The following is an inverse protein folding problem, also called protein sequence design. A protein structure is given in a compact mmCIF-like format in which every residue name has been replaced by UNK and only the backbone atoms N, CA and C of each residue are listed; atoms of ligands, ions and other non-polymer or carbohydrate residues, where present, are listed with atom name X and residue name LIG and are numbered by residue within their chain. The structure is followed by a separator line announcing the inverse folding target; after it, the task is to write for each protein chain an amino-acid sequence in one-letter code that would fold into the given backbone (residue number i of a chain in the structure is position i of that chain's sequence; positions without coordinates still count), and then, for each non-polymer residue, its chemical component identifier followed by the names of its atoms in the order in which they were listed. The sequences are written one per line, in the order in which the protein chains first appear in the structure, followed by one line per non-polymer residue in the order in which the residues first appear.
data_IF_208793547542
#
_entry.id   IF_208793547542
#
_cell.length_a   1.000
_cell.length_b   1.000
_cell.length_c   1.000
_cell.angle_alpha   90.00
_cell.angle_beta   90.00
_cell.angle_gamma   90.00
#
_symmetry.space_group_name_H-M   'P 1'
#
loop_
_entity.id
_entity.type
_entity.pdbx_description
1 polymer ?
#
# COMPACT_ATOMS: atom_id res chain seq x y z
N UNK A 1 -10.98 -16.21 -17.38
CA UNK A 1 -11.35 -17.61 -17.45
C UNK A 1 -10.36 -18.66 -17.36
N UNK A 2 -8.82 -18.39 -17.43
CA UNK A 2 -7.71 -19.11 -17.50
C UNK A 2 -7.37 -19.26 -15.67
N UNK A 3 -7.84 -17.74 -14.84
CA UNK A 3 -7.65 -18.32 -13.63
C UNK A 3 -8.38 -18.96 -12.77
N UNK A 4 -9.48 -19.07 -13.25
CA UNK A 4 -10.56 -19.97 -12.54
C UNK A 4 -10.77 -20.97 -13.17
N UNK A 5 -10.29 -21.23 -14.25
CA UNK A 5 -9.98 -23.02 -14.58
C UNK A 5 -8.81 -23.34 -13.79
N UNK A 6 -8.03 -22.33 -12.67
CA UNK A 6 -6.48 -23.00 -12.10
C UNK A 6 -6.97 -22.88 -10.60
N UNK A 7 -8.61 -22.86 -10.42
CA UNK A 7 -9.26 -23.08 -9.39
C UNK A 7 -8.16 -21.52 -8.22
N UNK A 8 -7.98 -20.79 -8.64
CA UNK A 8 -6.99 -19.28 -8.17
C UNK A 8 -8.45 -18.44 -7.81
N UNK A 9 -7.64 -17.67 -6.67
CA UNK A 9 -8.78 -16.62 -5.84
C UNK A 9 -8.58 -15.38 -6.87
N UNK A 10 -9.51 -14.79 -7.26
CA UNK A 10 -9.38 -13.33 -8.15
C UNK A 10 -9.26 -12.01 -6.86
N UNK A 11 -8.43 -11.70 -6.32
CA UNK A 11 -8.75 -10.56 -5.43
C UNK A 11 -7.96 -9.43 -6.38
N UNK A 12 -8.72 -8.00 -6.82
CA UNK A 12 -8.08 -6.90 -7.32
C UNK A 12 -7.93 -6.03 -6.33
N UNK A 13 -7.02 -5.15 -6.86
CA UNK A 13 -6.60 -3.69 -6.00
C UNK A 13 -7.08 -2.70 -6.44
N UNK A 14 -7.82 -2.18 -5.41
CA UNK A 14 -8.47 -0.88 -5.95
C UNK A 14 -7.15 0.34 -5.34
N UNK A 15 -7.26 1.50 -5.78
CA UNK A 15 -6.20 2.28 -5.45
C UNK A 15 -7.04 3.16 -5.40
N UNK A 16 -6.25 4.42 -4.38
CA UNK A 16 -6.85 5.72 -4.52
C UNK A 16 -6.08 7.21 -5.27
N UNK A 17 -6.95 7.43 -6.71
CA UNK A 17 -5.84 8.82 -7.42
C UNK A 17 -6.93 9.68 -6.93
N UNK A 18 -7.84 10.44 -6.25
CA UNK A 18 -8.10 11.65 -5.48
C UNK A 18 -6.95 12.65 -4.71
N UNK A 19 -7.44 13.75 -5.11
CA UNK A 19 -6.63 14.79 -4.75
C UNK A 19 -6.33 15.04 -3.21
N UNK A 20 -5.82 15.41 -2.93
CA UNK A 20 -5.14 15.61 -1.14
C UNK A 20 -6.30 15.83 -0.67
N UNK A 21 -6.66 15.25 0.51
CA UNK A 21 -7.61 15.53 1.68
C UNK A 21 -8.78 14.74 1.14
N UNK A 22 -8.71 14.67 -0.19
CA UNK A 22 -10.45 13.98 -0.53
C UNK A 22 -10.71 12.60 0.14
N UNK A 23 -10.19 11.76 -0.05
CA UNK A 23 -10.00 10.57 0.52
C UNK A 23 -10.46 10.50 1.33
N UNK A 24 -9.65 11.33 2.61
CA UNK A 24 -9.75 11.79 4.40
C UNK A 24 -11.15 11.82 4.37
N UNK A 25 -11.48 13.44 3.96
CA UNK A 25 -12.91 14.07 3.78
C UNK A 25 -13.70 12.55 3.66
N UNK A 26 -14.00 12.04 2.53
CA UNK A 26 -14.79 10.77 2.25
C UNK A 26 -15.24 9.95 3.45
N UNK A 27 -13.87 9.48 3.84
CA UNK A 27 -13.74 8.39 5.12
C UNK A 27 -14.53 8.87 6.45
N UNK A 28 -14.71 10.40 6.37
CA UNK A 28 -15.07 11.08 7.47
C UNK A 28 -16.49 10.88 7.63
N UNK A 29 -17.00 10.91 6.33
CA UNK A 29 -19.10 10.26 6.21
C UNK A 29 -19.26 9.11 6.29
N UNK A 30 -19.98 9.08 7.32
CA UNK A 30 -20.82 7.72 6.80
C UNK A 30 -21.34 7.39 5.47
N UNK A 31 -21.96 8.49 4.93
CA UNK A 31 -22.83 8.41 3.49
C UNK A 31 -21.64 8.34 2.67
N UNK A 32 -20.37 8.98 3.11
CA UNK A 32 -19.87 8.63 1.44
C UNK A 32 -18.70 6.97 2.10
N UNK A 33 -18.82 6.89 2.88
CA UNK A 33 -18.22 5.31 3.33
C UNK A 33 -19.35 4.29 2.90
N UNK A 34 -20.96 4.35 3.14
CA UNK A 34 -21.74 3.36 2.77
C UNK A 34 -21.98 3.74 0.79
N UNK A 35 -21.59 4.58 0.58
CA UNK A 35 -21.09 5.02 -1.22
C UNK A 35 -20.29 4.05 -1.32
N UNK A 36 -19.30 4.63 -0.79
CA UNK A 36 -17.68 3.60 -1.47
C UNK A 36 -17.91 2.46 -1.30
N UNK A 37 -18.13 1.56 -0.50
CA UNK A 37 -18.89 0.59 -0.01
C UNK A 37 -19.59 -0.23 -1.14
N UNK A 38 -20.83 0.12 -1.77
CA UNK A 38 -21.54 0.18 -2.47
C UNK A 38 -21.25 -0.13 -3.84
N UNK A 39 -20.25 0.39 -4.04
CA UNK A 39 -19.21 0.46 -5.47
C UNK A 39 -18.33 -0.78 -5.31
N UNK A 40 -17.57 -1.03 -3.97
CA UNK A 40 -16.71 -1.48 -4.14
C UNK A 40 -17.36 -3.05 -4.41
N UNK A 41 -18.54 -3.71 -3.72
CA UNK A 41 -19.54 -4.95 -3.39
C UNK A 41 -20.19 -4.67 -5.28
N UNK A 42 -20.43 -3.49 -5.84
CA UNK A 42 -21.11 -3.87 -7.42
C UNK A 42 -20.01 -4.37 -8.27
N UNK A 43 -18.67 -3.62 -8.08
CA UNK A 43 -17.34 -4.23 -8.56
C UNK A 43 -17.20 -5.85 -8.33
N UNK A 44 -17.03 -6.08 -7.28
CA UNK A 44 -17.00 -7.44 -6.90
C UNK A 44 -18.23 -8.80 -7.27
N UNK A 45 -19.60 -8.24 -7.36
CA UNK A 45 -20.77 -8.40 -7.82
C UNK A 45 -20.03 -8.72 -9.38
N UNK A 46 -20.40 -7.50 -10.43
CA UNK A 46 -20.34 -7.78 -12.16
C UNK A 46 -19.16 -8.74 -12.43
N UNK A 47 -17.85 -8.90 -11.69
CA UNK A 47 -17.08 -9.35 -12.22
C UNK A 47 -16.80 -10.57 -11.74
N UNK A 48 -17.51 -11.49 -10.24
CA UNK A 48 -17.10 -12.37 -9.79
C UNK A 48 -16.32 -12.93 -8.98
N UNK A 49 -15.22 -11.40 -8.31
CA UNK A 49 -14.73 -11.59 -7.57
C UNK A 49 -14.14 -12.40 -6.15
N UNK A 50 -13.64 -12.64 -6.08
CA UNK A 50 -13.40 -13.23 -4.44
C UNK A 50 -13.14 -12.86 -3.73
N UNK A 51 -12.84 -11.13 -3.57
CA UNK A 51 -12.78 -10.30 -2.35
C UNK A 51 -12.06 -9.03 -2.85
N UNK A 52 -11.65 -7.93 -2.45
CA UNK A 52 -10.95 -6.89 -2.77
C UNK A 52 -9.42 -6.54 -2.12
N UNK A 53 -8.51 -5.58 -2.45
CA UNK A 53 -7.52 -5.26 -2.16
C UNK A 53 -7.61 -3.96 -1.92
N UNK A 54 -7.22 -3.21 -0.50
CA UNK A 54 -7.26 -1.44 -0.61
C UNK A 54 -6.33 -1.43 -0.57
N UNK A 55 -5.47 -0.66 -1.67
CA UNK A 55 -4.18 -0.11 -1.70
C UNK A 55 -4.51 1.74 -1.72
N UNK A 56 -5.13 2.24 -0.89
CA UNK A 56 -5.71 3.47 -0.50
C UNK A 56 -4.10 4.40 0.13
N UNK A 57 -3.28 5.17 -0.83
CA UNK A 57 -2.11 5.44 -0.66
C UNK A 57 -2.17 7.10 0.08
N UNK A 58 -3.27 8.15 -0.90
CA UNK A 58 -3.52 9.23 -0.41
C UNK A 58 -3.81 10.14 0.71
N UNK A 59 -4.22 9.57 1.83
CA UNK A 59 -4.16 10.12 2.75
C UNK A 59 -2.76 9.44 3.81
N UNK A 60 -2.09 8.51 2.97
CA UNK A 60 -0.56 8.17 3.79
C UNK A 60 0.39 9.16 2.98
N UNK A 61 0.78 9.32 1.92
CA UNK A 61 1.52 10.02 1.13
C UNK A 61 1.25 11.07 0.62
N UNK A 62 0.12 12.13 0.68
CA UNK A 62 -0.25 13.06 -0.50
C UNK A 62 -0.84 13.86 0.95
N UNK A 63 -1.23 13.49 1.87
CA UNK A 63 -1.85 14.76 3.09
C UNK A 63 -0.50 14.01 4.04
N UNK A 64 -0.08 15.52 5.01
CA UNK A 64 1.08 15.77 5.49
C UNK A 64 0.42 14.59 7.03
N UNK A 65 1.23 13.49 7.77
CA UNK A 65 1.50 12.75 8.69
C UNK A 65 0.74 13.76 9.78
N UNK A 66 0.51 15.18 10.12
CA UNK A 66 -0.04 15.95 11.09
C UNK A 66 -1.76 15.46 10.70
N UNK A 67 -2.33 14.96 9.76
CA UNK A 67 -3.97 14.84 9.58
C UNK A 67 -4.14 13.26 9.94
N UNK A 68 -2.73 12.28 10.32
CA UNK A 68 -3.11 11.03 10.48
C UNK A 68 -3.72 10.82 11.44
N UNK A 69 -3.28 11.41 12.89
CA UNK A 69 -4.62 11.12 14.10
C UNK A 69 -5.73 11.41 13.69
N UNK A 70 -6.38 12.15 13.43
CA UNK A 70 -8.12 12.70 12.76
C UNK A 70 -8.17 11.63 11.47
N UNK A 71 -7.83 11.30 10.74
CA UNK A 71 -8.20 10.14 9.71
C UNK A 71 -7.71 9.03 10.00
N UNK A 72 -7.00 8.20 11.01
CA UNK A 72 -7.21 6.93 11.56
C UNK A 72 -8.57 6.13 11.94
N UNK A 73 -9.11 7.43 13.16
CA UNK A 73 -10.55 5.98 13.35
C UNK A 73 -11.75 6.32 11.88
N UNK A 74 -11.54 7.13 11.45
CA UNK A 74 -12.30 6.90 9.97
C UNK A 74 -11.79 5.64 9.31
N UNK A 75 -11.06 5.65 9.04
CA UNK A 75 -10.16 4.65 7.99
C UNK A 75 -10.63 3.06 8.70
N UNK A 76 -10.05 3.17 10.46
CA UNK A 76 -10.46 1.94 10.62
C UNK A 76 -12.22 1.78 11.14
N UNK A 77 -12.93 2.33 10.49
CA UNK A 77 -14.33 2.51 10.83
C UNK A 77 -14.43 2.16 9.20
N UNK A 78 -14.15 2.62 8.35
CA UNK A 78 -14.28 1.90 7.13
C UNK A 78 -14.45 0.52 6.56
N UNK A 79 -13.00 0.19 7.12
CA UNK A 79 -12.61 -1.45 7.05
C UNK A 79 -13.38 -2.15 7.93
N UNK A 80 -13.92 -1.72 8.70
CA UNK A 80 -14.74 -2.85 9.86
C UNK A 80 -16.22 -2.75 9.00
N UNK A 81 -16.51 -1.21 8.78
CA UNK A 81 -18.27 -1.79 7.93
C UNK A 81 -17.76 -2.68 6.46
N UNK A 82 -16.86 -2.42 5.54
CA UNK A 82 -16.85 -3.34 4.68
C UNK A 82 -16.40 -4.78 4.98
N UNK A 83 -15.97 -4.95 5.83
CA UNK A 83 -15.27 -5.96 6.65
C UNK A 83 -16.46 -6.73 6.57
N UNK A 84 -17.52 -6.47 7.03
CA UNK A 84 -18.67 -6.98 7.54
C UNK A 84 -19.70 -7.32 6.57
N UNK A 85 -20.18 -6.62 5.85
CA UNK A 85 -20.45 -6.61 4.30
C UNK A 85 -19.90 -8.08 3.94
N UNK A 86 -18.38 -7.38 3.29
CA UNK A 86 -17.70 -8.56 2.90
C UNK A 86 -17.92 -10.28 3.04
N UNK A 87 -17.81 -9.95 4.61
CA UNK A 87 -17.85 -11.31 5.22
C UNK A 87 -19.26 -12.03 5.54
N UNK A 88 -20.17 -11.42 5.22
CA UNK A 88 -22.01 -11.57 5.04
C UNK A 88 -21.84 -12.37 3.28
N UNK A 89 -20.80 -12.28 2.57
CA UNK A 89 -21.11 -12.77 1.37
C UNK A 89 -19.75 -13.89 0.97
N UNK A 90 -18.98 -13.88 2.13
CA UNK A 90 -17.77 -14.87 1.67
C UNK A 90 -16.94 -14.33 1.18
N UNK A 91 -16.65 -13.31 1.14
CA UNK A 91 -15.78 -12.50 0.18
C UNK A 91 -14.51 -12.14 1.01
N UNK A 92 -13.08 -11.95 0.82
CA UNK A 92 -11.83 -11.70 1.25
C UNK A 92 -11.94 -10.25 1.59
N UNK A 93 -11.10 -9.84 2.26
CA UNK A 93 -11.08 -8.09 2.47
C UNK A 93 -9.08 -7.91 2.88
N UNK A 94 -8.27 -7.51 1.47
CA UNK A 94 -7.09 -7.17 1.73
C UNK A 94 -6.85 -5.92 1.86
N UNK A 95 -5.77 -5.51 2.61
CA UNK A 95 -5.58 -4.69 2.71
C UNK A 95 -3.70 -4.23 2.15
N UNK A 96 -3.31 -3.36 1.17
CA UNK A 96 -1.54 -3.26 1.11
C UNK A 96 -1.41 -1.73 1.66
N UNK A 97 -0.41 -1.77 2.64
CA UNK A 97 -0.36 -0.66 3.41
C UNK A 97 1.65 -0.62 3.38
N UNK A 98 2.04 0.36 3.19
CA UNK A 98 3.17 1.09 3.70
C UNK A 98 3.71 0.47 5.09
N UNK A 99 4.96 0.59 5.58
CA UNK A 99 5.57 -0.04 6.91
C UNK A 99 5.07 0.50 7.88
N UNK A 100 4.98 -0.04 8.92
CA UNK A 100 4.45 0.35 10.28
C UNK A 100 5.49 -0.22 11.37
N UNK A 101 5.85 0.56 12.52
CA UNK A 101 6.87 -0.05 13.49
C UNK A 101 5.50 -0.22 14.82
N UNK A 102 5.85 -0.30 15.86
CA UNK A 102 5.44 0.30 17.08
C UNK A 102 5.00 1.24 16.93
N UNK A 103 3.76 1.54 17.11
CA UNK A 103 2.98 3.25 17.29
C UNK A 103 3.20 4.08 18.67
N UNK A 104 3.83 3.10 19.00
CA UNK A 104 4.21 4.29 20.75
C UNK A 104 5.96 4.65 20.27
N UNK A 105 6.78 4.25 19.58
CA UNK A 105 8.04 4.39 19.09
C UNK A 105 8.06 6.24 18.54
N UNK A 106 9.16 6.40 19.00
CA UNK A 106 9.80 7.45 17.97
C UNK A 106 9.77 7.44 16.57
N UNK A 107 9.75 6.64 15.95
CA UNK A 107 9.60 6.19 14.91
C UNK A 107 8.18 5.06 14.65
N UNK A 108 7.42 5.72 14.47
CA UNK A 108 5.87 5.00 14.39
C UNK A 108 5.65 4.53 12.75
N UNK A 109 6.27 5.17 11.33
CA UNK A 109 5.98 3.98 10.67
C UNK A 109 4.84 5.17 10.19
N UNK A 110 3.39 4.61 9.34
CA UNK A 110 2.60 4.91 8.72
C UNK A 110 1.20 4.31 9.71
N UNK A 111 1.41 4.99 10.92
CA UNK A 111 0.06 4.78 11.77
C UNK A 111 -1.31 4.87 11.49
N UNK A 112 -1.61 5.97 11.03
CA UNK A 112 -2.51 6.05 10.03
C UNK A 112 -3.66 4.81 9.60
N UNK A 113 -2.73 3.25 9.21
CA UNK A 113 -3.52 2.14 8.75
C UNK A 113 -3.63 1.35 10.10
N UNK A 114 -3.21 1.87 10.91
CA UNK A 114 -3.84 1.29 12.39
C UNK A 114 -4.07 -0.36 12.61
N UNK A 115 -2.81 -0.93 11.93
CA UNK A 115 -2.73 -2.60 11.99
C UNK A 115 -3.49 -3.49 13.19
N UNK A 116 -2.98 -2.53 14.86
CA UNK A 116 -3.92 -3.27 15.49
C UNK A 116 -5.30 -3.24 15.12
N UNK A 117 -5.63 -2.09 15.02
CA UNK A 117 -7.13 -1.98 15.24
C UNK A 117 -7.99 -2.47 14.52
N UNK A 118 -7.34 -2.81 12.98
CA UNK A 118 -8.11 -3.47 11.86
C UNK A 118 -7.86 -4.78 11.39
N UNK A 119 -6.77 -5.20 12.42
CA UNK A 119 -6.33 -6.69 12.48
C UNK A 119 -7.52 -7.79 12.99
N UNK A 120 -8.83 -7.63 13.18
CA UNK A 120 -9.84 -8.22 13.32
C UNK A 120 -10.81 -8.27 12.35
N UNK A 121 -10.75 -7.30 11.30
CA UNK A 121 -11.55 -7.26 10.15
C UNK A 121 -11.00 -7.44 8.44
N UNK A 122 -9.70 -7.96 8.96
CA UNK A 122 -8.83 -8.40 7.81
C UNK A 122 -8.78 -9.30 7.41
N UNK A 123 -8.78 -9.84 6.32
CA UNK A 123 -8.05 -11.37 6.09
C UNK A 123 -6.40 -11.13 5.65
N UNK A 124 -6.13 -10.67 4.87
CA UNK A 124 -4.79 -10.01 4.44
C UNK A 124 -4.38 -9.11 4.65
N UNK A 125 -2.93 -8.90 5.44
CA UNK A 125 -2.21 -7.39 5.39
C UNK A 125 -1.12 -7.61 4.39
N UNK A 126 -0.92 -6.68 3.32
CA UNK A 126 0.16 -6.86 2.54
C UNK A 126 0.96 -5.65 2.93
N UNK A 127 1.99 -5.55 2.94
CA UNK A 127 2.97 -5.17 3.40
C UNK A 127 4.17 -4.52 2.58
N UNK A 128 3.93 -3.06 1.75
CA UNK A 128 5.00 -2.75 0.93
C UNK A 128 6.39 -2.34 1.52
N UNK A 129 7.11 -3.92 2.09
CA UNK A 129 8.79 -4.00 2.29
C UNK A 129 9.45 -3.36 0.72
N UNK A 130 9.11 -2.24 0.70
CA UNK A 130 10.37 -1.75 -1.14
C UNK A 130 10.25 0.03 -0.75
N UNK A 131 11.25 -0.06 -1.68
CA UNK A 131 11.08 1.84 -2.02
C UNK A 131 11.81 2.33 -0.55
N UNK A 132 12.78 1.84 -0.04
CA UNK A 132 12.93 2.67 1.26
C UNK A 132 14.05 3.62 0.99
N UNK A 133 14.81 3.16 -0.25
CA UNK A 133 15.85 4.15 -0.65
C UNK A 133 14.97 5.08 -2.12
N UNK A 134 14.35 6.27 -2.27
CA UNK A 134 14.00 6.69 -3.36
C UNK A 134 14.86 7.66 -3.99
N UNK A 135 14.86 8.45 -2.88
CA UNK A 135 15.71 10.19 -3.72
C UNK A 135 17.08 9.95 -3.42
N UNK A 136 17.87 8.83 -2.88
CA UNK A 136 19.43 8.68 -2.39
C UNK A 136 19.61 7.33 -3.04
N UNK A 137 20.82 7.03 -3.51
CA UNK A 137 21.16 5.70 -3.43
C UNK A 137 21.23 5.17 -1.91
N UNK A 138 20.81 3.52 -2.32
CA UNK A 138 20.46 2.59 -1.18
C UNK A 138 19.78 1.79 -1.36
N UNK A 139 19.70 0.44 -0.34
CA UNK A 139 18.66 -0.63 -0.98
C UNK A 139 17.28 0.05 -0.57
N UNK A 140 16.33 -1.54 -1.51
CA UNK A 140 15.47 -1.30 -1.94
C UNK A 140 14.41 -1.59 -0.25
N UNK A 141 14.70 -2.44 0.25
CA UNK A 141 14.22 -2.60 1.62
C UNK A 141 15.30 -3.65 2.24
N UNK A 142 15.97 -2.89 3.03
CA UNK A 142 16.53 -3.19 3.89
C UNK A 142 16.26 -4.28 5.16
N UNK A 143 17.37 -5.43 4.92
CA UNK A 143 16.65 -6.69 6.19
C UNK A 143 16.32 -5.66 7.15
N UNK A 144 16.83 -5.68 8.11
CA UNK A 144 16.89 -4.88 9.37
C UNK A 144 15.44 -4.03 9.45
N UNK A 145 15.28 -3.42 8.62
CA UNK A 145 14.19 -2.69 8.74
C UNK A 145 12.99 -3.44 8.57
N UNK A 146 12.90 -4.50 7.48
CA UNK A 146 11.56 -5.92 6.87
C UNK A 146 11.39 -6.04 7.86
N UNK A 147 12.45 -6.93 8.61
CA UNK A 147 12.26 -7.69 9.72
C UNK A 147 11.69 -6.87 11.23
N UNK A 148 11.66 -5.81 11.53
CA UNK A 148 11.47 -4.98 12.42
C UNK A 148 9.74 -4.55 11.92
N UNK A 149 9.00 -4.45 10.95
CA UNK A 149 8.08 -4.20 10.34
C UNK A 149 6.85 -5.49 10.52
N UNK A 150 8.10 -6.73 10.04
CA UNK A 150 7.20 -8.07 10.03
C UNK A 150 6.94 -8.04 11.92
N UNK A 151 7.82 -7.88 12.51
CA UNK A 151 7.92 -8.76 13.97
C UNK A 151 6.58 -7.22 14.23
N UNK A 152 6.61 -6.19 14.29
CA UNK A 152 5.43 -5.48 14.33
C UNK A 152 4.02 -6.16 13.97
N UNK A 153 3.89 -6.68 12.65
CA UNK A 153 2.98 -6.77 11.91
C UNK A 153 2.40 -7.97 12.96
N UNK A 154 3.02 -9.42 12.65
CA UNK A 154 2.79 -10.26 13.82
C UNK A 154 2.57 -10.48 14.78
N UNK A 155 3.15 -9.16 15.76
CA UNK A 155 2.58 -8.87 17.38
C UNK A 155 1.16 -8.60 17.15
N UNK A 156 0.72 -8.10 16.47
CA UNK A 156 -0.65 -7.63 16.44
C UNK A 156 -1.62 -8.03 15.56
N UNK A 157 -1.63 -9.35 15.21
CA UNK A 157 -2.35 -10.35 14.20
C UNK A 157 -1.83 -11.62 13.60
N UNK A 158 -2.50 -12.36 13.27
CA UNK A 158 -1.97 -13.87 13.06
C UNK A 158 -0.53 -13.88 12.05
N UNK A 159 0.38 -14.67 11.93
CA UNK A 159 1.02 -14.52 10.83
C UNK A 159 0.86 -14.98 9.86
N UNK A 160 -0.74 -15.81 9.84
CA UNK A 160 -1.14 -16.41 8.20
C UNK A 160 -1.92 -15.21 7.66
N UNK A 161 -1.90 -14.39 8.45
CA UNK A 161 -2.35 -12.87 7.72
C UNK A 161 -1.49 -11.90 6.86
N UNK A 162 -0.30 -12.23 7.40
CA UNK A 162 0.92 -11.13 6.81
C UNK A 162 1.40 -11.28 5.53
N UNK A 163 1.74 -10.54 4.41
CA UNK A 163 2.12 -10.77 3.34
C UNK A 163 3.10 -9.55 3.01
N UNK A 164 4.69 -10.62 3.07
CA UNK A 164 5.38 -9.44 3.08
C UNK A 164 5.88 -9.22 1.36
N UNK A 165 6.04 -7.70 1.04
CA UNK A 165 6.12 -7.11 -0.82
C UNK A 165 7.50 -7.41 -0.87
N UNK A 166 7.92 -7.93 -1.68
CA UNK A 166 9.74 -8.23 -2.47
C UNK A 166 9.54 -7.48 -3.82
N UNK A 167 10.18 -6.72 -3.79
CA UNK A 167 10.41 -5.51 -5.11
C UNK A 167 11.24 -6.72 -6.19
N UNK A 168 10.25 -6.71 -7.49
CA UNK A 168 10.86 -7.50 -8.48
C UNK A 168 11.33 -6.29 -9.87
N UNK A 169 11.89 -5.56 -9.03
CA UNK A 169 12.83 -4.23 -9.86
C UNK A 169 13.84 -3.54 -8.96
N UNK A 170 14.78 -3.10 -9.44
CA UNK A 170 15.66 -2.30 -9.04
C UNK A 170 15.67 -0.99 -9.07
N UNK A 171 16.31 0.33 -8.70
CA UNK A 171 16.63 1.58 -9.05
C UNK A 171 17.85 1.99 -9.28
N UNK A 172 18.18 3.05 -10.27
CA UNK A 172 19.68 3.61 -11.02
C UNK A 172 19.28 5.21 -10.40
N UNK A 173 20.37 5.36 -9.45
CA UNK A 173 20.75 6.84 -9.20
C UNK A 173 21.99 7.64 -10.20
N UNK A 174 21.61 8.93 -10.24
CA UNK A 174 22.83 9.43 -11.36
C UNK A 174 23.61 9.43 -10.38
N UNK A 175 24.66 9.65 -10.00
CA UNK A 175 25.40 10.04 -9.20
C UNK A 175 26.64 10.35 -9.79
N UNK A 176 26.76 11.26 -10.96
CA UNK A 176 28.13 11.70 -11.86
C UNK A 176 27.65 12.02 -12.82
N UNK A 177 28.06 13.26 -13.65
CA UNK A 177 27.88 13.63 -14.92
C UNK A 177 28.75 14.10 -15.34
N UNK A 178 29.64 14.11 -16.63
CA UNK A 178 30.45 14.07 -17.19
C UNK A 178 30.56 14.61 -18.70
N UNK A 179 31.03 15.58 -18.95
CA UNK A 179 30.56 16.68 -20.47
C UNK A 179 29.32 16.87 -20.25
N UNK A 180 29.05 16.85 -21.78
CA UNK A 180 27.75 17.52 -21.99
C UNK A 180 26.63 16.64 -22.49
N UNK A 181 25.49 16.59 -21.99
CA UNK A 181 24.43 15.80 -21.69
C UNK A 181 23.58 16.52 -22.97
N UNK A 182 23.32 15.49 -23.95
CA UNK A 182 22.17 16.00 -25.39
C UNK A 182 20.78 16.61 -24.14
N UNK A 183 20.21 17.79 -24.65
CA UNK A 183 19.12 18.31 -24.41
C UNK A 183 17.76 17.77 -23.73
N UNK A 184 17.75 16.42 -24.87
CA UNK A 184 16.50 15.34 -24.62
C UNK A 184 16.40 14.77 -23.23
N UNK A 185 17.63 14.43 -22.97
CA UNK A 185 18.07 13.43 -21.75
C UNK A 185 18.47 14.46 -20.37
N UNK A 186 19.13 15.76 -20.74
CA UNK A 186 19.50 16.14 -19.65
C UNK A 186 18.87 16.64 -18.03
N UNK A 187 17.51 16.17 -17.97
CA UNK A 187 16.35 16.20 -17.12
C UNK A 187 16.57 14.90 -16.29
N UNK A 188 17.09 13.86 -16.95
CA UNK A 188 17.24 12.25 -16.53
C UNK A 188 18.14 11.97 -15.75
N UNK A 189 19.60 12.32 -16.92
CA UNK A 189 20.73 12.15 -16.46
C UNK A 189 21.64 13.29 -15.57
N UNK A 190 20.91 14.04 -15.02
CA UNK A 190 21.85 15.00 -13.96
C UNK A 190 21.63 14.14 -12.41
N UNK A 191 22.62 14.77 -11.66
CA UNK A 191 22.49 14.68 -10.25
C UNK A 191 21.56 14.91 -9.61
N UNK A 192 21.16 14.11 -9.12
CA UNK A 192 19.90 14.33 -7.92
C UNK A 192 18.37 14.41 -8.56
N UNK A 193 18.44 13.50 -10.16
CA UNK A 193 17.09 13.32 -10.92
C UNK A 193 16.64 12.24 -10.22
N UNK A 194 15.32 12.00 -10.54
CA UNK A 194 14.30 10.92 -9.41
C UNK A 194 14.95 9.39 -9.83
N UNK A 195 15.46 8.73 -9.52
CA UNK A 195 15.63 7.16 -9.71
C UNK A 195 14.95 6.87 -10.73
N UNK A 196 15.66 6.05 -12.08
CA UNK A 196 15.23 5.41 -12.67
C UNK A 196 14.94 3.89 -12.36
N UNK A 197 13.42 3.01 -12.58
CA UNK A 197 13.26 2.04 -12.24
C UNK A 197 13.52 1.01 -13.12
N UNK A 198 13.96 -0.34 -12.94
CA UNK A 198 14.37 -1.10 -14.31
C UNK A 198 13.63 -2.30 -13.43
N UNK A 199 13.34 -3.70 -13.95
CA UNK A 199 13.24 -4.79 -13.80
C UNK A 199 14.22 -5.72 -13.53
N UNK A 200 14.14 -6.65 -12.48
CA UNK A 200 15.32 -7.63 -12.07
C UNK A 200 15.85 -8.45 -13.60
N UNK A 201 14.99 -9.17 -14.53
CA UNK A 201 15.08 -9.62 -15.48
C UNK A 201 16.10 -9.01 -16.69
N UNK A 202 16.16 -7.71 -17.16
CA UNK A 202 16.70 -6.48 -17.78
C UNK A 202 17.86 -6.23 -16.98
N UNK A 203 18.08 -6.88 -15.68
CA UNK A 203 19.40 -6.23 -14.96
C UNK A 203 20.89 -7.59 -15.45
N UNK A 204 19.77 -8.40 -15.72
CA UNK A 204 20.75 -9.96 -15.98
C UNK A 204 21.29 -10.01 -17.42
N UNK A 205 20.47 -8.83 -18.15
CA UNK A 205 21.19 -8.54 -19.66
C UNK A 205 22.42 -7.48 -20.04
#
# INVERSE_FOLDING_TARGET
AALRSANLQIIPTITDGTAKLVLAGLLKSPTSRAQIISAIMDLIRKHNYDGIDLDFEGFAFVDKNTTWSSTKPHWVAFVKELSGILKSKNKLLSVSTPYLYDPAGAQKGYFVYAWAEIAPYIDRLRIMTYDFSVAKPGPLGPLAWTERTIKYAISVMPASKVYVGIPGYGRDWVTKVEGTCPKEVANVVRVGAKAATFVLRDAAT
#
